data_IF_355153874349
#
_entry.id   IF_355153874349
#
_cell.length_a   1.000
_cell.length_b   1.000
_cell.length_c   1.000
_cell.angle_alpha   90.00
_cell.angle_beta   90.00
_cell.angle_gamma   90.00
#
_symmetry.space_group_name_H-M   'P 1'
#
loop_
_entity.id
_entity.type
_entity.pdbx_description
1 polymer ?
#
# COMPACT_ATOMS: atom_id res chain seq x y z
N UNK A 1 -21.64 -2.14 16.09
CA UNK A 1 -22.05 -1.20 15.66
C UNK A 1 -20.54 -1.14 14.20
N UNK A 2 -19.42 -2.71 14.50
CA UNK A 2 -18.52 -2.08 13.69
C UNK A 2 -18.85 -2.84 12.50
N UNK A 3 -19.57 -3.89 12.53
CA UNK A 3 -20.23 -4.86 11.48
C UNK A 3 -20.85 -3.88 10.33
N UNK A 4 -21.92 -3.12 10.61
CA UNK A 4 -22.33 -2.06 10.09
C UNK A 4 -21.72 -0.96 9.09
N UNK A 5 -20.47 -0.65 9.47
CA UNK A 5 -19.73 0.15 8.70
C UNK A 5 -19.08 -0.51 7.44
N UNK A 6 -18.36 -1.30 7.76
CA UNK A 6 -17.53 -2.64 6.80
C UNK A 6 -18.87 -2.32 6.06
N UNK A 7 -19.61 -2.82 5.93
CA UNK A 7 -20.43 -3.35 4.66
C UNK A 7 -21.00 -1.75 4.05
N UNK A 8 -21.14 -0.60 4.76
CA UNK A 8 -21.51 0.91 4.00
C UNK A 8 -19.89 1.50 3.50
N UNK A 9 -19.08 0.73 3.54
CA UNK A 9 -17.90 1.48 2.83
C UNK A 9 -17.45 0.45 1.58
N UNK A 10 -18.29 -0.82 1.59
CA UNK A 10 -18.48 -1.57 0.93
C UNK A 10 -19.56 -1.52 -0.37
N UNK A 11 -18.54 -0.13 -1.28
CA UNK A 11 -18.93 0.17 -2.65
C UNK A 11 -17.88 -1.17 -3.65
N UNK A 12 -17.03 -1.77 -2.57
CA UNK A 12 -16.33 -2.74 -3.42
C UNK A 12 -17.45 -3.92 -3.75
N UNK A 13 -17.34 -4.19 -5.39
CA UNK A 13 -17.39 -5.36 -5.73
C UNK A 13 -17.51 -6.75 -5.38
N UNK A 14 -18.47 -7.43 -5.24
CA UNK A 14 -18.72 -8.66 -4.30
C UNK A 14 -17.08 -9.52 -4.94
N UNK A 15 -15.86 -9.53 -3.74
CA UNK A 15 -15.27 -9.97 -3.73
C UNK A 15 -15.05 -11.42 -4.05
N UNK A 16 -14.51 -12.16 -4.10
CA UNK A 16 -13.83 -13.91 -4.58
C UNK A 16 -12.56 -13.96 -3.82
N UNK A 17 -12.25 -14.89 -3.13
CA UNK A 17 -11.20 -15.61 -2.41
C UNK A 17 -11.24 -17.12 -2.95
N UNK A 18 -10.24 -17.93 -3.15
CA UNK A 18 -9.84 -19.41 -2.78
C UNK A 18 -9.51 -19.81 -1.98
N UNK A 19 -9.42 -19.99 -0.95
CA UNK A 19 -8.28 -20.24 0.22
C UNK A 19 -7.61 -21.58 0.18
N UNK A 20 -7.65 -22.19 -1.05
CA UNK A 20 -6.79 -23.39 -1.09
C UNK A 20 -5.79 -23.02 -2.32
N UNK A 21 -5.49 -22.00 -2.74
CA UNK A 21 -4.61 -21.18 -3.65
C UNK A 21 -3.96 -19.96 -3.47
N UNK A 22 -4.75 -19.32 -2.15
CA UNK A 22 -4.59 -17.90 -1.73
C UNK A 22 -4.31 -17.11 -3.21
N UNK A 23 -5.71 -17.07 -3.82
CA UNK A 23 -5.82 -16.23 -5.08
C UNK A 23 -7.03 -15.89 -4.65
N UNK A 24 -7.58 -14.39 -4.51
CA UNK A 24 -8.37 -13.43 -4.56
C UNK A 24 -8.35 -12.38 -5.77
N UNK A 25 -9.82 -11.55 -5.65
CA UNK A 25 -10.02 -10.20 -5.65
C UNK A 25 -11.28 -9.42 -5.01
N UNK A 26 -10.90 -8.07 -4.65
CA UNK A 26 -11.89 -7.48 -4.18
C UNK A 26 -12.19 -7.65 -2.70
N UNK A 27 -13.74 -6.97 -2.13
CA UNK A 27 -13.62 -7.03 -0.46
C UNK A 27 -13.24 -8.38 0.31
N UNK A 28 -13.95 -9.60 -0.43
CA UNK A 28 -13.21 -10.51 0.45
C UNK A 28 -12.01 -11.15 0.17
N UNK A 29 -11.11 -10.71 -0.94
CA UNK A 29 -10.08 -10.83 -0.07
C UNK A 29 -9.52 -10.36 0.53
N UNK A 30 -9.60 -8.68 0.59
CA UNK A 30 -9.04 -7.69 1.31
C UNK A 30 -9.49 -8.26 2.68
N UNK A 31 -10.55 -8.68 3.04
CA UNK A 31 -11.11 -8.87 4.44
C UNK A 31 -9.98 -9.96 4.94
N UNK A 32 -9.44 -10.77 4.17
CA UNK A 32 -8.42 -11.86 4.95
C UNK A 32 -7.27 -10.98 5.72
N UNK A 33 -6.70 -9.71 4.89
CA UNK A 33 -5.57 -8.59 5.44
C UNK A 33 -6.21 -8.04 6.51
N UNK A 34 -7.86 -7.70 6.91
CA UNK A 34 -7.87 -7.06 8.01
C UNK A 34 -8.11 -8.05 9.60
N UNK A 35 -7.84 -9.65 9.30
CA UNK A 35 -7.66 -10.57 10.42
C UNK A 35 -6.30 -10.30 10.99
N UNK A 36 -6.48 -10.27 12.16
CA UNK A 36 -5.18 -9.50 12.61
C UNK A 36 -4.30 -11.04 13.09
N UNK A 37 -2.89 -10.34 12.63
CA UNK A 37 -1.99 -11.12 12.62
C UNK A 37 -2.00 -11.71 11.51
N UNK A 38 -2.54 -11.57 9.86
CA UNK A 38 -2.73 -12.10 8.63
C UNK A 38 -1.50 -11.51 8.43
N UNK A 39 -1.06 -12.57 7.22
CA UNK A 39 -0.44 -12.35 5.99
C UNK A 39 -0.67 -11.01 5.40
N UNK A 40 0.38 -10.37 5.40
CA UNK A 40 0.08 -8.67 4.54
C UNK A 40 -1.07 -7.44 5.47
N UNK A 41 -1.19 -7.90 6.40
CA UNK A 41 -2.17 -7.46 7.40
C UNK A 41 -2.22 -6.05 7.97
N UNK A 42 -3.54 -5.26 7.35
CA UNK A 42 -4.05 -4.11 6.98
C UNK A 42 -4.76 -3.62 8.38
N UNK A 43 -4.92 -2.38 8.53
CA UNK A 43 -6.01 -1.08 9.68
C UNK A 43 -7.33 -1.16 8.86
N UNK A 44 -8.45 -0.97 9.47
CA UNK A 44 -9.57 -0.64 8.95
C UNK A 44 -9.19 0.63 8.63
N UNK A 45 -8.85 1.20 9.56
CA UNK A 45 -7.99 2.65 9.13
C UNK A 45 -7.61 3.03 8.19
N UNK A 46 -6.25 2.36 8.00
CA UNK A 46 -5.66 2.25 6.43
C UNK A 46 -6.71 1.78 5.19
N UNK A 47 -7.53 0.82 5.67
CA UNK A 47 -8.63 1.09 4.29
C UNK A 47 -9.40 2.07 4.00
N UNK A 48 -9.76 2.72 5.67
CA UNK A 48 -10.59 3.66 5.45
C UNK A 48 -9.98 4.95 4.63
N UNK A 49 -8.56 4.96 4.84
CA UNK A 49 -7.33 6.25 4.57
C UNK A 49 -6.76 6.01 3.08
N UNK A 50 -7.54 4.51 2.42
CA UNK A 50 -6.68 4.37 0.81
C UNK A 50 -6.88 5.60 -0.29
N UNK A 51 -7.90 6.11 -0.22
CA UNK A 51 -8.19 7.27 -1.02
C UNK A 51 -7.33 8.14 -0.81
N UNK A 52 -6.75 8.68 0.05
CA UNK A 52 -6.27 9.67 0.58
C UNK A 52 -4.56 9.22 0.05
N UNK A 53 -4.34 7.76 1.01
CA UNK A 53 -2.98 7.05 0.08
C UNK A 53 -2.50 7.30 -1.41
N UNK A 54 -3.56 7.16 -2.19
CA UNK A 54 -3.70 6.69 -3.89
C UNK A 54 -3.67 8.32 -3.95
N UNK A 55 -3.90 9.54 -3.54
CA UNK A 55 -4.20 10.48 -4.10
C UNK A 55 -2.64 10.99 -3.73
N UNK A 56 -1.96 10.94 -2.30
CA UNK A 56 -0.42 11.45 -1.84
C UNK A 56 0.45 10.53 -3.32
N UNK A 57 0.26 9.23 -3.61
CA UNK A 57 1.20 8.19 -3.96
C UNK A 57 0.77 8.98 -5.64
N UNK A 58 -0.06 9.75 -6.21
CA UNK A 58 -0.24 10.49 -7.56
C UNK A 58 0.11 12.09 -7.41
N UNK A 59 0.42 12.60 -6.06
CA UNK A 59 0.97 13.59 -6.41
C UNK A 59 2.49 13.80 -6.72
N UNK A 60 2.98 12.56 -6.29
CA UNK A 60 4.75 12.47 -6.24
C UNK A 60 5.16 11.53 -7.31
N UNK A 61 4.10 10.69 -7.89
CA UNK A 61 4.48 9.74 -9.12
C UNK A 61 3.66 9.91 -10.07
N UNK A 62 2.89 10.63 -10.08
CA UNK A 62 1.71 11.17 -11.36
C UNK A 62 1.17 10.41 -12.07
N UNK A 63 1.82 9.36 -12.26
CA UNK A 63 0.90 7.67 -12.73
C UNK A 63 1.09 7.01 -12.05
N UNK A 64 0.17 5.55 -11.72
CA UNK A 64 0.49 4.24 -11.31
C UNK A 64 1.46 3.49 -11.87
N UNK A 65 1.80 2.51 -11.39
CA UNK A 65 3.03 1.65 -12.02
C UNK A 65 2.17 0.28 -13.06
N UNK A 66 2.40 0.19 -14.18
CA UNK A 66 1.66 -0.82 -15.00
C UNK A 66 2.96 -1.75 -14.97
N UNK A 67 2.68 -2.98 -14.36
CA UNK A 67 3.81 -3.89 -14.56
C UNK A 67 3.51 -4.84 -15.68
N UNK A 68 3.13 -4.63 -16.80
CA UNK A 68 2.54 -5.50 -17.92
C UNK A 68 1.77 -3.82 -19.09
N UNK A 69 2.66 -3.03 -19.96
CA UNK A 69 1.56 -2.34 -21.00
C UNK A 69 1.15 -3.19 -22.18
N UNK A 70 0.63 -4.08 -22.00
CA UNK A 70 -0.14 -4.56 -22.53
C UNK A 70 -1.94 -5.29 -21.78
N UNK A 71 -1.11 -4.74 -20.23
CA UNK A 71 -2.66 -5.18 -19.64
C UNK A 71 -2.94 -3.68 -18.47
N UNK A 72 -4.19 -4.03 -18.26
CA UNK A 72 -4.71 -2.72 -17.80
C UNK A 72 -4.21 -2.38 -16.18
N UNK A 73 -3.98 -3.62 -15.77
CA UNK A 73 -3.16 -3.52 -14.53
C UNK A 73 -2.49 -2.91 -13.60
N UNK A 74 -2.93 -2.00 -12.57
CA UNK A 74 -2.40 -0.74 -12.22
C UNK A 74 -1.46 -1.19 -10.48
N UNK A 75 -0.56 -0.51 -10.26
CA UNK A 75 -0.59 -0.53 -9.10
C UNK A 75 0.50 0.30 -8.59
N UNK A 76 0.11 0.55 -7.05
CA UNK A 76 0.34 1.46 -5.87
C UNK A 76 0.84 1.35 -5.30
N UNK A 77 2.04 1.71 -4.76
CA UNK A 77 3.07 1.16 -3.47
C UNK A 77 3.69 2.54 -2.76
N UNK A 78 3.79 2.05 -1.47
CA UNK A 78 3.96 3.26 -0.78
C UNK A 78 4.71 3.09 0.86
N UNK A 79 5.13 3.95 1.56
CA UNK A 79 5.93 3.46 2.59
C UNK A 79 4.99 4.53 3.52
N UNK A 80 4.57 4.30 4.58
CA UNK A 80 4.35 5.29 6.31
C UNK A 80 5.44 5.42 6.74
N UNK A 81 5.45 6.87 7.59
CA UNK A 81 6.15 6.80 8.55
C UNK A 81 6.66 5.88 9.58
N UNK A 82 6.06 4.68 9.39
CA UNK A 82 6.43 3.46 10.45
C UNK A 82 7.58 3.17 9.86
N UNK A 83 7.71 2.76 8.49
CA UNK A 83 8.18 2.29 7.21
C UNK A 83 7.26 0.79 7.08
N UNK A 84 6.07 0.61 7.32
CA UNK A 84 5.51 -0.21 6.89
C UNK A 84 4.96 0.20 5.09
N UNK A 85 5.26 -1.19 4.66
CA UNK A 85 4.74 -0.73 3.15
C UNK A 85 3.68 -1.52 2.78
N UNK A 86 3.00 -0.66 1.57
CA UNK A 86 1.68 -1.00 1.37
C UNK A 86 1.85 -1.36 -0.51
N UNK A 87 0.89 -2.15 -0.77
CA UNK A 87 0.64 -2.16 -2.22
C UNK A 87 -0.76 -2.25 -2.51
N UNK A 88 -1.38 -1.74 -3.46
CA UNK A 88 -2.55 -2.29 -3.92
C UNK A 88 -2.53 -2.31 -5.27
N UNK A 89 -3.53 -3.42 -5.95
CA UNK A 89 -3.07 -3.80 -7.35
C UNK A 89 -4.50 -3.58 -7.57
N UNK A 90 -4.93 -2.78 -8.84
CA UNK A 90 -6.08 -2.75 -9.28
C UNK A 90 -6.31 -3.39 -10.87
N UNK A 91 -7.23 -3.43 -11.51
CA UNK A 91 -7.14 -4.30 -12.47
C UNK A 91 -9.08 -3.73 -13.20
N UNK A 92 -8.92 -3.74 -14.63
CA UNK A 92 -9.95 -3.73 -15.21
C UNK A 92 -10.47 -5.47 -15.85
N UNK A 93 -12.04 -5.11 -15.60
CA UNK A 93 -12.44 -6.61 -15.26
C UNK A 93 -13.42 -6.23 -16.85
N UNK A 94 -13.17 -7.23 -17.55
CA UNK A 94 -13.80 -6.86 -19.13
C UNK A 94 -14.87 -8.48 -18.94
N UNK A 95 -16.09 -8.15 -18.51
CA UNK A 95 -16.46 -9.50 -19.03
C UNK A 95 -18.39 -8.91 -18.55
N UNK A 96 -19.41 -9.21 -19.23
CA UNK A 96 -20.81 -9.51 -19.25
C UNK A 96 -21.45 -9.60 -17.86
N UNK A 97 -22.15 -8.62 -16.78
CA UNK A 97 -22.67 -7.98 -16.06
C UNK A 97 -24.05 -7.34 -16.69
N UNK A 98 -25.06 -7.62 -16.03
CA UNK A 98 -26.77 -7.12 -16.37
C UNK A 98 -26.56 -5.83 -16.06
N UNK A 99 -25.34 -5.21 -15.14
CA UNK A 99 -25.43 -4.21 -14.53
C UNK A 99 -24.18 -3.35 -14.57
N UNK A 100 -24.10 -2.92 -15.55
CA UNK A 100 -22.84 -1.79 -15.34
C UNK A 100 -22.16 -1.50 -14.09
N UNK A 101 -20.84 -1.55 -13.97
CA UNK A 101 -20.47 -0.69 -12.94
C UNK A 101 -20.93 0.32 -12.63
N UNK A 102 -21.53 0.68 -11.48
CA UNK A 102 -22.08 2.25 -11.06
C UNK A 102 -20.65 3.41 -10.94
N UNK A 103 -19.40 2.82 -11.12
CA UNK A 103 -18.57 3.62 -11.34
C UNK A 103 -18.08 3.87 -13.01
N UNK A 104 -17.76 5.13 -13.23
CA UNK A 104 -17.61 5.24 -14.42
C UNK A 104 -16.53 4.95 -15.21
N UNK A 105 -15.25 4.16 -14.07
CA UNK A 105 -14.32 3.35 -14.59
C UNK A 105 -14.71 2.02 -14.32
N UNK A 106 -13.89 0.65 -15.73
CA UNK A 106 -14.14 -0.23 -15.29
C UNK A 106 -12.95 -1.32 -14.29
N UNK A 107 -12.30 -0.27 -13.68
CA UNK A 107 -11.34 -0.34 -12.78
C UNK A 107 -11.55 -0.52 -11.23
N UNK A 108 -10.78 -2.03 -10.90
CA UNK A 108 -11.52 -2.77 -9.68
C UNK A 108 -10.10 -3.07 -9.09
N UNK A 109 -9.96 -2.92 -7.54
CA UNK A 109 -9.63 -3.35 -6.65
C UNK A 109 -9.18 -4.80 -6.48
N UNK A 110 -8.40 -5.26 -7.09
CA UNK A 110 -7.63 -6.92 -7.03
C UNK A 110 -7.60 -7.37 -5.86
N UNK A 111 -6.29 -6.57 -5.04
CA UNK A 111 -6.31 -6.77 -3.36
C UNK A 111 -5.24 -5.14 -2.96
N UNK A 112 -5.41 -5.50 -1.46
CA UNK A 112 -4.52 -4.31 -1.21
C UNK A 112 -3.72 -5.24 0.37
N UNK A 113 -2.63 -4.99 0.65
CA UNK A 113 -2.07 -6.10 1.45
C UNK A 113 -0.94 -5.11 2.28
N UNK A 114 -0.22 -5.09 3.00
CA UNK A 114 1.22 -4.05 3.61
C UNK A 114 1.84 -5.46 4.12
N UNK A 115 2.99 -4.83 4.08
CA UNK A 115 4.44 -6.08 4.21
C UNK A 115 4.28 -6.81 5.96
N UNK A 116 3.37 -6.17 6.71
CA UNK A 116 3.27 -7.24 8.15
C UNK A 116 3.29 -8.53 7.86
N UNK A 117 3.87 -9.32 8.95
CA UNK A 117 3.46 -10.79 9.09
C UNK A 117 4.12 -11.43 7.52
N UNK A 118 4.64 -10.91 6.62
CA UNK A 118 5.34 -11.53 5.31
C UNK A 118 6.67 -12.36 6.56
N UNK A 119 7.00 -13.55 5.01
CA UNK A 119 8.33 -13.86 5.67
C UNK A 119 9.46 -12.95 5.22
N UNK A 120 9.42 -12.05 4.26
CA UNK A 120 9.81 -10.90 3.86
C UNK A 120 9.49 -9.70 3.39
N UNK A 121 10.57 -8.34 3.45
CA UNK A 121 9.66 -7.72 3.54
C UNK A 121 9.54 -7.17 2.30
N UNK A 122 8.64 -6.17 2.01
CA UNK A 122 7.73 -6.18 0.69
C UNK A 122 9.11 -5.13 -0.18
N UNK A 123 9.47 -6.10 -1.31
CA UNK A 123 10.35 -4.86 -2.40
C UNK A 123 9.43 -4.04 -3.37
N UNK A 124 9.41 -3.00 -3.70
CA UNK A 124 8.79 -2.24 -4.80
C UNK A 124 9.22 -3.24 -6.00
N UNK A 125 7.53 -2.79 -6.43
CA UNK A 125 7.60 -3.36 -7.95
C UNK A 125 7.98 -1.81 -8.82
N UNK A 126 7.50 -1.22 -8.90
CA UNK A 126 7.71 0.23 -9.46
C UNK A 126 9.22 1.01 -8.99
N UNK A 127 9.63 1.15 -9.65
CA UNK A 127 11.13 1.37 -10.06
C UNK A 127 11.81 2.86 -9.29
N UNK A 128 10.81 3.87 -10.06
CA UNK A 128 10.61 5.30 -9.26
C UNK A 128 10.07 5.03 -7.71
N UNK A 129 9.29 4.43 -7.06
CA UNK A 129 8.99 4.09 -5.80
C UNK A 129 9.89 3.67 -5.20
N UNK A 130 11.13 2.37 -5.69
CA UNK A 130 12.27 2.28 -4.92
C UNK A 130 12.81 3.04 -4.79
N UNK A 131 13.48 4.02 -5.89
CA UNK A 131 14.43 4.85 -6.24
C UNK A 131 14.37 6.00 -4.68
N UNK A 132 12.90 6.71 -4.70
CA UNK A 132 12.35 7.74 -3.64
C UNK A 132 12.66 6.88 -2.46
N UNK A 133 12.37 6.41 -2.25
CA UNK A 133 12.66 5.68 -0.41
C UNK A 133 13.84 5.20 -0.20
N UNK A 134 14.91 4.61 -1.17
CA UNK A 134 15.93 4.60 -1.03
C UNK A 134 17.03 5.74 -0.60
N UNK A 135 16.88 6.86 -1.35
CA UNK A 135 16.91 7.81 -1.06
C UNK A 135 16.90 8.55 0.04
N UNK A 136 15.26 8.75 0.48
CA UNK A 136 14.94 9.17 2.00
C UNK A 136 15.54 8.28 3.10
N UNK A 137 15.45 6.98 2.72
CA UNK A 137 16.80 6.40 3.97
C UNK A 137 18.01 7.03 3.63
N UNK A 138 18.84 6.95 2.95
CA UNK A 138 20.37 7.67 2.56
C UNK A 138 20.37 9.37 3.27
N UNK A 139 19.38 9.77 2.95
CA UNK A 139 18.93 11.40 3.46
C UNK A 139 18.98 11.21 5.29
N UNK A 140 18.00 10.46 5.25
CA UNK A 140 17.90 10.25 7.16
C UNK A 140 19.05 9.29 7.82
N UNK A 141 19.99 8.49 7.26
CA UNK A 141 21.12 8.36 7.50
C UNK A 141 22.30 9.18 8.01
N UNK A 142 22.45 9.97 6.59
CA UNK A 142 23.20 11.20 6.69
C UNK A 142 22.84 12.29 7.89
N UNK A 143 21.76 12.96 8.03
CA UNK A 143 21.56 13.65 9.24
C UNK A 143 21.47 13.03 10.92
N UNK A 144 21.30 12.06 10.14
CA UNK A 144 21.53 10.98 12.06
C UNK A 144 23.01 11.12 12.46
N UNK A 145 23.85 11.11 11.43
CA UNK A 145 24.87 11.05 11.35
C UNK A 145 25.83 12.22 11.69
N UNK A 146 25.35 13.44 11.45
CA UNK A 146 25.86 14.66 10.94
C UNK A 146 25.05 15.27 12.82
N UNK A 147 24.16 14.90 13.01
CA UNK A 147 24.03 15.28 14.33
C UNK A 147 24.90 14.69 15.38
N UNK A 148 24.58 13.08 15.22
CA UNK A 148 25.59 12.44 16.40
C UNK A 148 27.35 13.25 16.09
N UNK A 149 27.78 13.37 15.46
CA UNK A 149 29.34 14.26 15.40
C UNK A 149 28.92 15.57 15.81
N UNK A 150 27.81 16.18 15.91
CA UNK A 150 28.02 17.51 16.38
C UNK A 150 27.94 17.39 17.55
N UNK A 151 26.90 16.50 18.57
CA UNK A 151 26.57 16.18 19.84
C UNK A 151 28.04 15.63 20.86
N UNK A 152 28.57 15.14 19.66
CA UNK A 152 30.18 14.60 20.31
C UNK A 152 31.55 15.44 20.33
N UNK A 153 31.49 16.33 19.28
CA UNK A 153 32.37 17.39 19.39
C UNK A 153 31.55 18.82 20.85
N UNK A 154 30.53 18.69 20.40
CA UNK A 154 30.25 20.04 21.45
C UNK A 154 30.58 18.83 23.58
N UNK A 155 30.35 18.06 23.16
CA UNK A 155 30.39 17.37 24.87
C UNK A 155 32.00 17.18 25.36
N UNK A 156 32.57 16.98 24.04
CA UNK A 156 34.13 17.16 24.51
C UNK A 156 35.01 18.39 24.45
N UNK A 157 34.13 19.55 24.01
CA UNK A 157 34.18 21.40 24.36
C UNK A 157 33.84 21.35 26.14
N UNK A 158 32.74 21.07 26.66
CA UNK A 158 32.26 21.27 28.03
C UNK A 158 33.47 20.44 28.84
N UNK A 159 34.04 19.39 28.19
CA UNK A 159 35.29 18.61 29.37
C UNK A 159 36.56 18.99 29.80
N UNK A 160 36.55 20.67 29.10
CA UNK A 160 37.62 21.23 29.49
C UNK A 160 37.99 22.73 30.22
#
# INVERSE_FOLDING_TARGET
MENIIIDYVVHYIKGWHNERRDKGRGAEHIKLHLEKGSEGEITLEELLNLGNSIREYLKLFKEPYLEDLNKDGKVFEWENDEGVRFRIATDKIKGEGLIPPLSPSDEIIITFYSDRNLNEKMEFKNPKVREYYANKENFQKSESTNENSLLTTKKLRLKK
#
